data_IF_612533115757
#
_entry.id   IF_612533115757
#
_cell.length_a   1.000
_cell.length_b   1.000
_cell.length_c   1.000
_cell.angle_alpha   90.00
_cell.angle_beta   90.00
_cell.angle_gamma   90.00
#
_symmetry.space_group_name_H-M   'P 1'
#
loop_
_entity.id
_entity.type
_entity.pdbx_description
1 polymer ?
#
# COMPACT_ATOMS: atom_id res chain seq x y z
N UNK A 1 -10.42 12.33 -17.06
CA UNK A 1 -10.35 11.16 -16.49
C UNK A 1 -9.19 10.28 -16.66
N UNK A 2 -8.68 9.76 -16.09
CA UNK A 2 -7.34 8.99 -15.97
C UNK A 2 -7.71 7.06 -15.80
N UNK A 3 -6.94 6.25 -16.57
CA UNK A 3 -7.56 5.05 -16.68
C UNK A 3 -5.87 4.71 -16.62
N UNK A 4 -6.20 3.54 -15.64
CA UNK A 4 -4.83 3.10 -15.39
C UNK A 4 -4.83 1.81 -14.99
N UNK A 5 -3.98 0.24 -15.72
CA UNK A 5 -3.85 -1.18 -15.87
C UNK A 5 -2.71 -1.31 -15.41
N UNK A 6 -2.39 -2.50 -13.89
CA UNK A 6 -1.57 -3.23 -13.87
C UNK A 6 -1.21 -4.65 -13.30
N UNK A 7 -0.94 -5.36 -14.18
CA UNK A 7 -0.99 -7.10 -14.07
C UNK A 7 0.46 -7.64 -14.04
N UNK A 8 0.63 -8.60 -13.16
CA UNK A 8 1.41 -8.92 -12.31
C UNK A 8 1.28 -10.90 -12.62
N UNK A 9 2.21 -11.70 -12.97
CA UNK A 9 1.75 -12.92 -12.99
C UNK A 9 3.62 -13.81 -12.79
N UNK A 10 2.74 -14.54 -11.62
CA UNK A 10 4.02 -14.95 -10.69
C UNK A 10 3.92 -16.45 -10.69
N UNK A 11 5.01 -17.26 -10.15
CA UNK A 11 5.00 -19.14 -9.76
C UNK A 11 4.70 -18.84 -8.54
N UNK A 12 3.85 -19.64 -8.05
CA UNK A 12 3.49 -19.86 -6.54
C UNK A 12 4.78 -20.73 -5.92
N UNK A 13 5.74 -20.19 -5.01
CA UNK A 13 6.53 -20.81 -4.41
C UNK A 13 6.62 -21.37 -2.83
N UNK A 14 6.94 -22.97 -2.15
CA UNK A 14 6.63 -23.21 -0.99
C UNK A 14 8.12 -23.30 -0.71
N UNK A 15 8.19 -22.75 0.65
CA UNK A 15 9.90 -22.78 1.18
C UNK A 15 9.57 -23.53 2.35
N UNK A 16 10.25 -24.41 1.97
CA UNK A 16 10.45 -25.43 2.96
C UNK A 16 11.91 -25.46 3.83
N UNK A 17 12.41 -25.64 5.26
CA UNK A 17 13.00 -25.50 6.32
C UNK A 17 13.05 -26.68 6.60
N UNK A 18 14.41 -27.38 6.31
CA UNK A 18 14.30 -28.86 7.30
C UNK A 18 15.65 -28.27 8.39
N UNK A 19 15.22 -28.40 9.31
CA UNK A 19 15.44 -28.43 10.43
C UNK A 19 16.82 -28.98 10.66
N UNK A 20 16.78 -30.29 10.42
CA UNK A 20 17.38 -31.62 10.69
C UNK A 20 19.18 -31.47 9.73
N UNK A 21 18.61 -30.64 8.25
CA UNK A 21 19.32 -31.05 7.22
C UNK A 21 20.39 -29.32 7.03
N UNK A 22 19.81 -28.20 7.97
CA UNK A 22 20.14 -26.96 7.65
C UNK A 22 19.56 -26.75 5.60
N UNK A 23 18.84 -27.20 5.59
CA UNK A 23 18.68 -27.11 3.84
C UNK A 23 17.12 -26.62 3.73
N UNK A 24 17.19 -25.34 2.53
CA UNK A 24 16.36 -24.81 2.23
C UNK A 24 15.77 -25.01 0.62
N UNK A 25 14.23 -25.53 0.75
CA UNK A 25 14.40 -25.46 -0.81
C UNK A 25 13.37 -24.40 -0.96
N UNK A 26 13.19 -24.29 -2.14
CA UNK A 26 12.14 -23.72 -3.08
C UNK A 26 11.30 -24.32 -4.15
N UNK A 27 10.14 -25.20 -3.51
CA UNK A 27 9.97 -25.95 -4.83
C UNK A 27 8.51 -24.91 -5.37
N UNK A 28 8.65 -24.48 -6.58
CA UNK A 28 7.46 -23.88 -7.52
C UNK A 28 6.55 -24.63 -7.31
N UNK A 29 4.90 -24.57 -7.06
CA UNK A 29 4.49 -25.26 -7.45
C UNK A 29 3.80 -24.87 -9.45
N UNK A 30 3.55 -26.00 -10.16
CA UNK A 30 3.06 -25.81 -11.13
C UNK A 30 1.87 -24.90 -10.97
N UNK A 31 1.26 -23.73 -10.70
CA UNK A 31 0.57 -23.09 -10.84
C UNK A 31 0.70 -21.49 -10.91
N UNK A 32 -0.02 -20.67 -12.24
CA UNK A 32 0.36 -19.31 -12.44
C UNK A 32 -0.80 -18.47 -11.26
N UNK A 33 -0.09 -17.57 -10.84
CA UNK A 33 -1.68 -17.01 -10.03
C UNK A 33 -1.41 -15.26 -10.76
N UNK A 34 -2.33 -15.47 -10.85
CA UNK A 34 -2.73 -13.48 -11.88
C UNK A 34 -3.33 -12.38 -11.07
N UNK A 35 -2.38 -11.49 -10.73
CA UNK A 35 -3.09 -10.49 -10.12
C UNK A 35 -3.01 -9.41 -11.02
N UNK A 36 -4.04 -8.60 -10.60
CA UNK A 36 -4.47 -7.29 -11.55
C UNK A 36 -5.53 -6.59 -10.76
N UNK A 37 -4.74 -4.94 -10.65
CA UNK A 37 -5.68 -4.07 -10.31
C UNK A 37 -5.86 -2.79 -11.64
N UNK A 38 -6.79 -2.57 -11.56
CA UNK A 38 -7.26 -1.22 -12.38
C UNK A 38 -8.47 -0.46 -11.72
N UNK A 39 -7.69 0.81 -12.02
CA UNK A 39 -8.93 2.12 -11.13
C UNK A 39 -8.81 2.95 -12.37
N UNK A 40 -9.85 3.86 -11.77
CA UNK A 40 -10.20 4.77 -12.97
C UNK A 40 -10.53 6.11 -11.92
N UNK A 41 -10.09 7.72 -12.07
CA UNK A 41 -10.48 8.69 -11.41
C UNK A 41 -11.13 9.87 -12.30
N UNK A 42 -11.72 10.20 -11.88
CA UNK A 42 -12.57 11.86 -11.93
C UNK A 42 -12.13 12.62 -11.20
N UNK A 43 -11.65 14.04 -11.89
CA UNK A 43 -10.96 14.82 -11.40
C UNK A 43 -11.71 16.30 -12.16
N UNK A 44 -12.34 16.98 -11.09
CA UNK A 44 -12.87 18.17 -11.80
C UNK A 44 -12.18 19.51 -10.47
N UNK A 45 -11.58 20.33 -11.25
CA UNK A 45 -11.13 21.54 -10.82
C UNK A 45 -12.55 22.43 -10.53
N UNK A 46 -12.72 23.35 -9.56
CA UNK A 46 -12.92 24.24 -9.46
C UNK A 46 -12.46 25.50 -8.87
N UNK A 47 -11.63 26.22 -9.70
CA UNK A 47 -10.90 27.48 -9.31
C UNK A 47 -9.74 26.91 -8.47
N UNK A 48 -9.27 27.24 -7.00
CA UNK A 48 -8.64 26.82 -6.19
C UNK A 48 -9.37 25.64 -5.51
N UNK A 49 -9.81 24.93 -5.96
CA UNK A 49 -10.54 23.37 -5.30
C UNK A 49 -10.14 22.48 -6.48
N UNK A 50 -9.93 20.94 -6.04
CA UNK A 50 -9.87 19.84 -6.67
C UNK A 50 -10.96 18.96 -5.88
N UNK A 51 -12.44 18.27 -6.57
CA UNK A 51 -12.59 17.34 -5.98
C UNK A 51 -12.40 15.70 -7.28
N UNK A 52 -11.72 14.82 -6.43
CA UNK A 52 -11.47 13.69 -7.24
C UNK A 52 -12.71 12.32 -6.53
N UNK A 53 -13.17 11.75 -7.53
CA UNK A 53 -13.64 10.68 -7.07
C UNK A 53 -12.96 9.46 -7.63
N UNK A 54 -12.18 8.53 -7.24
CA UNK A 54 -11.41 7.24 -7.56
C UNK A 54 -12.40 5.63 -7.30
N UNK A 55 -11.96 5.06 -8.29
CA UNK A 55 -12.76 4.01 -8.24
C UNK A 55 -11.91 2.58 -8.84
N UNK A 56 -11.78 1.44 -8.09
CA UNK A 56 -10.60 0.79 -7.94
C UNK A 56 -11.58 -0.86 -8.41
N UNK A 57 -11.13 -1.73 -8.95
CA UNK A 57 -11.04 -3.02 -8.45
C UNK A 57 -9.71 -3.74 -8.38
N UNK A 58 -9.72 -4.75 -7.88
CA UNK A 58 -8.40 -5.29 -7.81
C UNK A 58 -7.96 -6.29 -7.68
N UNK A 59 -7.71 -8.01 -7.84
CA UNK A 59 -7.70 -9.47 -7.74
C UNK A 59 -6.58 -9.28 -7.22
N UNK A 60 -6.14 -9.84 -5.86
CA UNK A 60 -4.48 -10.27 -5.73
C UNK A 60 -4.45 -11.37 -4.47
N UNK A 61 -3.82 -12.60 -4.69
CA UNK A 61 -3.13 -13.81 -4.02
C UNK A 61 -5.16 -14.49 -3.97
N UNK A 62 -5.59 -14.43 -5.47
CA UNK A 62 -7.24 -14.60 -5.76
C UNK A 62 -8.30 -14.16 -4.74
N UNK A 63 -8.27 -13.29 -3.89
CA UNK A 63 -9.11 -12.57 -3.59
C UNK A 63 -9.64 -11.63 -4.26
N UNK A 64 -10.36 -11.42 -4.50
CA UNK A 64 -11.02 -9.78 -5.05
C UNK A 64 -11.69 -8.71 -4.16
N UNK A 65 -11.02 -7.51 -4.52
CA UNK A 65 -10.89 -6.18 -3.82
C UNK A 65 -11.81 -5.14 -4.75
N UNK A 66 -12.46 -4.74 -3.98
CA UNK A 66 -13.16 -3.19 -4.79
C UNK A 66 -13.00 -1.89 -3.73
N UNK A 67 -12.62 -0.70 -4.24
CA UNK A 67 -12.14 0.56 -3.48
C UNK A 67 -12.88 1.40 -4.61
N UNK A 68 -13.51 2.23 -3.38
CA UNK A 68 -14.14 3.94 -3.87
C UNK A 68 -13.38 4.81 -2.95
N UNK A 69 -13.06 5.86 -3.61
CA UNK A 69 -12.65 7.51 -2.67
C UNK A 69 -13.46 8.27 -3.48
N UNK A 70 -12.87 9.40 -2.43
CA UNK A 70 -13.44 10.53 -2.55
C UNK A 70 -12.45 11.62 -1.89
N UNK A 71 -11.64 12.20 -3.10
CA UNK A 71 -10.29 13.12 -2.46
C UNK A 71 -11.28 14.64 -2.88
N UNK A 72 -10.72 15.67 -2.04
CA UNK A 72 -10.49 16.73 -1.88
C UNK A 72 -8.63 17.87 -1.92
N UNK A 73 -8.43 18.52 -2.58
CA UNK A 73 -7.48 19.40 -2.45
C UNK A 73 -8.28 21.00 -2.72
N UNK A 74 -7.35 21.50 -1.55
CA UNK A 74 -7.19 23.10 -1.72
C UNK A 74 -5.91 23.94 -2.08
N UNK A 75 -5.85 24.83 -3.06
CA UNK A 75 -4.44 25.66 -3.16
C UNK A 75 -5.08 26.88 -2.13
N UNK A 76 -4.51 27.03 -0.67
CA UNK A 76 -4.27 28.47 -0.29
C UNK A 76 -4.42 29.66 -0.79
N UNK A 77 -3.15 29.81 -1.98
CA UNK A 77 -2.67 30.55 -2.44
C UNK A 77 -3.33 30.42 -3.43
N UNK A 78 -3.41 31.61 -4.08
CA UNK A 78 -3.65 32.23 -5.71
C UNK A 78 -2.48 31.87 -6.81
N UNK A 79 -1.25 31.17 -6.10
CA UNK A 79 -0.38 30.63 -6.82
C UNK A 79 -0.10 29.42 -7.19
N UNK A 80 -1.10 28.64 -5.96
CA UNK A 80 -0.82 27.51 -6.56
C UNK A 80 0.19 26.67 -5.87
N UNK A 81 1.45 27.38 -4.97
CA UNK A 81 2.27 27.07 -4.06
C UNK A 81 2.74 26.46 -2.82
N UNK A 82 0.97 26.30 -2.79
CA UNK A 82 0.98 25.63 -1.18
C UNK A 82 -0.50 24.81 -1.73
N UNK A 83 -0.50 23.76 -1.22
CA UNK A 83 -2.09 22.93 -0.96
C UNK A 83 -1.76 22.21 0.46
N UNK A 84 -3.20 21.71 0.53
CA UNK A 84 -3.91 20.70 1.77
C UNK A 84 -4.98 19.53 0.86
N UNK A 85 -4.71 18.59 0.62
CA UNK A 85 -5.19 17.20 0.11
C UNK A 85 -5.73 16.51 1.37
N UNK A 86 -6.88 15.54 1.10
CA UNK A 86 -7.66 14.63 2.10
C UNK A 86 -8.61 14.10 1.18
N UNK A 87 -8.04 12.73 1.73
CA UNK A 87 -8.99 11.92 0.55
C UNK A 87 -9.07 10.61 1.82
N UNK A 88 -10.28 9.90 1.58
CA UNK A 88 -11.29 9.11 2.04
C UNK A 88 -11.68 7.74 1.24
N UNK A 89 -11.21 6.54 1.83
CA UNK A 89 -11.28 5.41 0.81
C UNK A 89 -12.16 4.09 1.57
N UNK A 90 -12.87 3.89 1.56
CA UNK A 90 -13.67 2.55 1.60
C UNK A 90 -13.56 1.05 0.58
N UNK A 91 -12.69 0.53 1.14
CA UNK A 91 -12.49 -0.63 0.52
C UNK A 91 -13.20 -2.15 1.07
N UNK A 92 -13.50 -2.61 0.39
CA UNK A 92 -14.21 -4.29 0.28
C UNK A 92 -13.36 -5.75 -0.18
N UNK A 93 -12.64 -6.12 0.47
CA UNK A 93 -11.55 -7.47 0.17
C UNK A 93 -12.49 -8.52 0.63
N UNK A 94 -12.19 -9.88 0.45
CA UNK A 94 -12.69 -10.83 0.88
C UNK A 94 -13.59 -10.53 1.73
N UNK A 95 -14.73 -10.54 2.15
CA UNK A 95 -15.56 -10.04 3.27
C UNK A 95 -15.41 -9.02 4.27
N UNK A 96 -14.17 -8.81 4.04
CA UNK A 96 -13.36 -7.87 5.12
C UNK A 96 -14.09 -6.10 4.37
N UNK A 97 -14.44 -4.98 5.16
CA UNK A 97 -14.99 -4.12 4.72
C UNK A 97 -13.55 -2.91 5.72
N UNK A 98 -13.19 -1.89 4.93
CA UNK A 98 -11.91 -1.47 5.22
C UNK A 98 -12.25 0.29 4.96
N UNK A 99 -11.80 1.70 5.83
CA UNK A 99 -11.85 2.84 5.38
C UNK A 99 -10.56 3.10 5.79
N UNK A 100 -9.99 4.29 5.00
CA UNK A 100 -8.52 4.44 5.17
C UNK A 100 -9.25 6.20 4.80
N UNK A 101 -8.36 7.30 5.73
CA UNK A 101 -8.11 8.23 5.61
C UNK A 101 -6.73 8.48 5.26
N UNK A 102 -6.28 9.51 3.93
CA UNK A 102 -4.99 10.25 3.81
C UNK A 102 -5.24 11.52 3.21
N UNK A 103 -4.57 12.45 4.65
CA UNK A 103 -4.07 13.70 4.46
C UNK A 103 -2.68 13.76 3.83
N UNK A 104 -2.87 14.97 2.84
CA UNK A 104 -1.69 15.36 2.55
C UNK A 104 -1.25 17.19 2.44
N UNK A 105 -0.38 17.38 3.03
CA UNK A 105 -0.21 18.67 2.11
C UNK A 105 0.77 18.94 1.88
N UNK A 106 1.35 19.98 0.49
CA UNK A 106 2.59 20.27 -0.37
C UNK A 106 2.66 21.68 0.07
N UNK A 107 4.10 22.50 -0.01
CA UNK A 107 4.76 23.18 -0.55
C UNK A 107 6.05 23.69 -1.42
N UNK A 108 5.44 23.99 -2.41
CA UNK A 108 6.54 24.65 -3.60
C UNK A 108 7.39 25.71 -2.69
N UNK A 109 8.66 25.21 -2.64
CA UNK A 109 9.71 26.21 -2.13
C UNK A 109 10.82 26.49 -2.49
N UNK A 110 10.89 26.20 -3.69
CA UNK A 110 11.26 26.52 -4.91
C UNK A 110 10.59 26.40 -6.23
N UNK A 111 10.73 27.53 -7.50
CA UNK A 111 10.09 27.53 -8.63
C UNK A 111 10.30 25.91 -9.02
N UNK A 112 10.80 24.80 -8.90
CA UNK A 112 11.00 23.56 -9.34
C UNK A 112 10.80 22.57 -8.31
N UNK A 113 10.77 22.98 -7.28
CA UNK A 113 10.90 21.85 -6.21
C UNK A 113 9.97 22.15 -4.98
N UNK A 114 9.21 21.01 -4.48
CA UNK A 114 8.59 20.67 -3.71
C UNK A 114 8.88 19.74 -2.54
N UNK A 115 8.27 20.02 -1.25
CA UNK A 115 7.92 19.33 -0.39
C UNK A 115 6.45 18.60 0.18
N UNK A 116 6.34 17.60 0.17
CA UNK A 116 5.12 17.23 0.46
C UNK A 116 5.21 16.03 1.86
N UNK A 117 4.17 16.37 2.76
CA UNK A 117 4.16 15.23 3.94
C UNK A 117 2.97 14.54 3.67
N UNK A 118 2.51 13.61 4.32
CA UNK A 118 1.53 12.49 3.95
C UNK A 118 1.08 12.01 5.14
N UNK A 119 -0.20 11.46 5.74
CA UNK A 119 -0.36 10.97 7.02
C UNK A 119 -1.68 10.07 6.37
N UNK A 120 -1.56 8.62 6.30
CA UNK A 120 -2.78 7.81 6.44
C UNK A 120 -3.11 6.93 7.74
N UNK A 121 -4.19 7.20 7.70
CA UNK A 121 -4.94 6.34 9.12
C UNK A 121 -5.79 5.03 8.29
N UNK A 122 -6.04 4.03 9.18
CA UNK A 122 -6.54 3.00 8.65
C UNK A 122 -5.59 1.88 8.23
N UNK A 123 -7.17 0.33 8.08
CA UNK A 123 -6.33 -1.01 7.73
C UNK A 123 -5.39 -0.76 6.50
N UNK A 124 -4.16 -0.83 5.54
CA UNK A 124 -3.93 -0.57 4.63
C UNK A 124 -3.77 -2.15 4.24
N UNK A 125 -4.88 -2.93 3.76
CA UNK A 125 -4.10 -4.59 3.53
C UNK A 125 -4.34 -4.65 1.57
N UNK A 126 -3.83 -5.16 0.88
CA UNK A 126 -4.33 -4.83 -0.45
C UNK A 126 -4.90 -3.44 -0.85
N UNK A 127 -4.41 -2.31 -0.40
CA UNK A 127 -4.41 -1.50 -0.84
C UNK A 127 -4.24 -0.89 -2.65
N UNK A 128 -4.75 0.06 -2.56
CA UNK A 128 -4.11 0.08 -3.89
C UNK A 128 -4.50 1.89 -3.92
N UNK A 129 -2.95 2.66 -4.24
CA UNK A 129 -2.58 4.18 -3.83
C UNK A 129 -3.11 4.67 -5.41
N UNK A 130 -3.60 5.57 -5.27
CA UNK A 130 -3.35 6.89 -6.90
C UNK A 130 -3.55 5.35 -8.14
N UNK A 131 -5.01 5.63 -8.39
CA UNK A 131 -5.22 4.81 -9.69
C UNK A 131 -4.50 3.70 -9.64
N UNK A 132 -4.35 3.06 -9.04
CA UNK A 132 -4.17 1.85 -9.49
C UNK A 132 -2.57 1.35 -9.49
N UNK A 133 -1.81 2.56 -9.31
CA UNK A 133 -0.21 2.30 -9.67
C UNK A 133 0.63 1.99 -8.75
N UNK A 134 0.49 1.88 -7.35
CA UNK A 134 0.61 1.50 -6.31
C UNK A 134 0.39 0.50 -5.79
N UNK A 135 0.32 -0.86 -5.62
CA UNK A 135 -0.14 -2.20 -4.93
C UNK A 135 0.55 -1.81 -3.68
N UNK A 136 0.05 -2.36 -2.67
CA UNK A 136 0.61 -2.61 -1.09
C UNK A 136 0.23 -4.11 -1.35
N UNK A 137 0.76 -4.94 -1.93
CA UNK A 137 0.85 -6.24 -1.90
C UNK A 137 1.82 -6.95 -0.66
N UNK A 138 1.46 -6.39 0.77
CA UNK A 138 2.40 -7.00 1.57
C UNK A 138 1.26 -7.58 2.76
N UNK A 139 1.53 -8.56 3.30
CA UNK A 139 1.13 -9.96 3.77
C UNK A 139 0.75 -9.28 5.24
N UNK A 140 1.16 -8.36 5.81
CA UNK A 140 1.34 -7.49 6.79
C UNK A 140 -0.08 -6.17 7.08
N UNK A 141 -0.78 -5.64 7.74
CA UNK A 141 -1.91 -5.07 7.92
C UNK A 141 -1.19 -3.54 8.12
N UNK A 142 -1.19 -2.10 7.66
CA UNK A 142 -0.46 -1.10 7.86
C UNK A 142 -1.62 -0.39 9.05
N UNK A 143 -1.51 0.03 9.87
CA UNK A 143 -2.39 0.88 10.64
C UNK A 143 -2.22 2.11 10.62
N UNK A 144 -0.70 2.79 10.34
CA UNK A 144 -0.36 3.48 9.95
C UNK A 144 0.38 4.30 9.35
N UNK A 145 0.45 5.16 8.83
CA UNK A 145 1.61 5.77 7.30
C UNK A 145 1.81 6.98 7.42
N UNK A 146 3.03 7.49 7.53
CA UNK A 146 4.22 8.75 7.73
C UNK A 146 4.90 8.88 6.30
N UNK A 147 4.80 9.79 5.78
CA UNK A 147 5.68 10.35 4.19
C UNK A 147 6.09 11.69 4.05
N UNK A 148 7.24 11.72 3.89
CA UNK A 148 7.87 13.25 3.79
C UNK A 148 8.60 13.15 2.25
N UNK A 149 8.02 13.33 1.27
CA UNK A 149 8.55 13.52 -0.22
C UNK A 149 8.99 14.97 -0.58
N UNK A 150 10.31 14.79 -1.20
CA UNK A 150 10.87 15.93 -1.85
C UNK A 150 10.86 15.57 -3.11
N UNK A 151 10.86 16.76 -4.23
CA UNK A 151 10.36 16.25 -5.61
C UNK A 151 11.15 17.69 -6.11
N UNK A 152 11.42 17.55 -7.37
CA UNK A 152 12.52 18.42 -8.11
C UNK A 152 12.13 18.14 -9.60
N UNK A 153 11.65 19.12 -10.33
CA UNK A 153 11.76 19.29 -11.67
C UNK A 153 12.70 19.39 -12.43
N UNK A 154 13.61 18.73 -12.92
CA UNK A 154 14.74 18.91 -13.93
C UNK A 154 14.13 19.57 -15.21
N UNK A 155 14.28 20.66 -15.88
CA UNK A 155 13.97 20.99 -17.35
C UNK A 155 12.07 20.86 -17.61
N UNK A 156 11.86 20.60 -16.56
CA UNK A 156 10.42 20.13 -17.03
C UNK A 156 10.53 18.82 -18.04
N UNK A 157 11.00 18.16 -17.66
CA UNK A 157 11.40 16.42 -18.47
C UNK A 157 11.67 15.37 -17.38
N UNK A 158 12.54 15.48 -16.39
CA UNK A 158 12.85 14.84 -15.87
C UNK A 158 12.39 15.65 -13.89
N UNK A 159 11.92 14.31 -13.47
CA UNK A 159 11.11 14.65 -11.99
C UNK A 159 12.31 13.60 -11.25
N UNK A 160 13.03 14.32 -10.36
CA UNK A 160 13.93 12.83 -9.38
C UNK A 160 12.52 13.53 -7.93
N UNK A 161 12.91 12.71 -7.07
CA UNK A 161 12.18 12.26 -6.01
C UNK A 161 13.12 11.81 -4.16
N UNK A 162 13.07 11.82 -3.84
CA UNK A 162 13.63 11.58 -2.24
C UNK A 162 12.25 11.52 -1.64
N UNK A 163 11.82 10.40 -0.61
CA UNK A 163 10.32 9.83 -0.09
C UNK A 163 11.14 8.87 1.34
N UNK A 164 10.75 9.51 1.98
CA UNK A 164 11.08 8.95 3.38
C UNK A 164 9.40 8.16 3.78
N UNK A 165 9.52 7.11 3.93
CA UNK A 165 8.12 6.15 4.41
C UNK A 165 8.10 5.46 5.93
N UNK A 166 7.32 5.86 7.03
CA UNK A 166 7.14 5.53 8.31
C UNK A 166 6.14 4.36 8.48
N UNK A 167 6.32 3.02 8.62
CA UNK A 167 4.55 2.25 8.96
C UNK A 167 4.86 1.83 9.72
N UNK A 168 3.91 1.83 10.58
CA UNK A 168 3.25 0.90 11.78
C UNK A 168 2.44 -0.21 11.46
N UNK A 169 2.81 -1.27 11.35
CA UNK A 169 2.22 -2.65 11.21
C UNK A 169 1.91 -3.59 12.06
N UNK A 170 1.16 -4.24 12.08
CA UNK A 170 0.40 -5.29 12.48
C UNK A 170 0.44 -6.76 11.72
N UNK A 171 1.14 -7.70 12.46
CA UNK A 171 1.50 -8.75 11.87
C UNK A 171 0.17 -9.98 12.50
N UNK A 172 0.04 -10.94 12.00
CA UNK A 172 -0.93 -11.60 13.07
C UNK A 172 0.19 -13.14 12.53
N UNK A 173 0.28 -14.01 13.41
CA UNK A 173 0.90 -15.10 13.23
C UNK A 173 0.31 -16.48 13.65
N UNK A 174 0.09 -17.59 13.34
CA UNK A 174 -0.12 -18.58 13.91
C UNK A 174 0.63 -19.46 14.94
N UNK A 175 0.83 -19.33 16.19
CA UNK A 175 1.85 -19.98 17.10
C UNK A 175 1.30 -21.01 17.55
N UNK A 176 1.80 -22.19 17.86
CA UNK A 176 1.59 -23.46 18.38
C UNK A 176 2.37 -23.62 19.69
N UNK A 177 1.29 -23.55 20.46
CA UNK A 177 1.50 -23.49 22.12
C UNK A 177 1.59 -25.19 22.66
N UNK A 178 2.43 -25.48 23.07
CA UNK A 178 2.29 -27.03 23.48
C UNK A 178 1.10 -27.26 24.61
N UNK A 179 0.08 -27.66 24.66
CA UNK A 179 -0.84 -27.49 25.24
C UNK A 179 -0.86 -28.77 26.42
N UNK A 180 -0.22 -29.95 26.06
CA UNK A 180 0.25 -31.32 27.08
C UNK A 180 0.90 -32.35 25.60
N UNK A 181 0.03 -33.33 26.62
CA UNK A 181 0.69 -35.05 25.94
C UNK A 181 -0.70 -35.28 25.90
N UNK A 182 -1.01 -36.21 24.54
CA UNK A 182 -2.32 -37.23 24.32
C UNK A 182 -2.43 -38.28 25.06
N UNK A 183 -2.79 -39.17 25.17
CA UNK A 183 -3.24 -40.65 25.95
C UNK A 183 -2.08 -41.64 25.21
N UNK A 184 -1.49 -41.03 24.49
CA UNK A 184 -0.44 -41.98 23.89
C UNK A 184 1.30 -41.34 23.98
N UNK A 185 1.25 -40.33 25.00
CA UNK A 185 2.14 -39.43 25.63
C UNK A 185 3.01 -38.61 24.32
N UNK A 186 2.22 -38.39 23.42
CA UNK A 186 2.22 -37.66 21.93
C UNK A 186 2.18 -36.27 22.69
N UNK A 187 2.88 -35.29 22.27
CA UNK A 187 2.77 -33.74 22.80
C UNK A 187 1.63 -33.12 21.66
N UNK A 188 0.90 -32.51 22.35
CA UNK A 188 -0.26 -31.91 21.75
C UNK A 188 0.34 -30.19 21.27
N UNK A 189 -0.30 -29.66 20.27
CA UNK A 189 -0.40 -28.34 20.56
C UNK A 189 -1.48 -27.33 20.16
N UNK A 190 -1.84 -26.50 20.97
CA UNK A 190 -3.07 -25.62 20.44
C UNK A 190 -2.44 -24.07 19.50
N UNK A 191 -3.38 -24.05 18.65
CA UNK A 191 -3.02 -22.75 18.14
C UNK A 191 -3.46 -21.58 18.90
N UNK A 192 -2.57 -20.64 18.82
CA UNK A 192 -2.60 -19.68 19.36
C UNK A 192 -2.43 -18.28 18.55
N UNK A 193 -2.82 -17.06 18.33
CA UNK A 193 -3.14 -16.21 17.10
C UNK A 193 -2.26 -15.14 18.06
N UNK A 194 -0.65 -15.25 17.48
CA UNK A 194 -0.17 -13.91 18.42
C UNK A 194 0.23 -12.26 17.44
N UNK A 195 0.05 -11.44 17.92
CA UNK A 195 -0.15 -9.94 17.09
C UNK A 195 1.14 -9.42 17.35
N UNK A 196 2.25 -9.51 16.32
CA UNK A 196 3.27 -8.00 16.76
C UNK A 196 3.25 -6.83 16.33
N UNK A 197 3.22 -5.92 16.80
CA UNK A 197 3.71 -4.67 16.69
C UNK A 197 4.66 -4.00 16.34
N UNK A 198 4.87 -3.46 14.76
CA UNK A 198 6.49 -2.99 14.47
C UNK A 198 6.47 -1.86 13.68
N UNK A 199 7.64 -1.35 13.64
CA UNK A 199 7.53 0.28 12.86
C UNK A 199 8.76 -0.53 11.33
N UNK A 200 8.25 -0.01 10.87
CA UNK A 200 9.28 -0.21 8.96
C UNK A 200 9.22 1.36 8.76
N UNK A 201 10.82 1.88 8.48
CA UNK A 201 11.24 2.85 7.96
C UNK A 201 12.14 2.38 6.20
N UNK A 202 11.05 3.42 5.26
CA UNK A 202 11.67 3.02 4.16
C UNK A 202 12.18 4.37 3.61
N UNK A 203 13.31 4.33 2.38
CA UNK A 203 13.54 5.50 1.79
C UNK A 203 13.76 5.04 0.24
N UNK A 204 13.15 5.60 -0.73
CA UNK A 204 12.46 5.37 -1.72
C UNK A 204 13.01 6.71 -2.67
N UNK A 205 14.03 6.15 -4.06
CA UNK A 205 14.42 7.27 -4.69
C UNK A 205 13.65 6.96 -5.62
N UNK A 206 13.12 7.91 -6.34
CA UNK A 206 12.11 7.74 -7.65
C UNK A 206 12.45 9.05 -8.91
N UNK A 207 12.54 8.39 -10.38
CA UNK A 207 13.01 9.13 -11.24
C UNK A 207 11.99 8.76 -12.14
N UNK A 208 11.40 10.38 -12.75
CA UNK A 208 10.28 10.16 -13.90
C UNK A 208 10.54 10.83 -14.37
N UNK A 209 10.28 10.41 -15.84
CA UNK A 209 10.73 10.81 -17.05
C UNK A 209 9.54 11.45 -17.88
N UNK A 210 9.06 12.37 -18.24
CA UNK A 210 7.90 12.94 -18.89
C UNK A 210 8.33 12.98 -20.02
N UNK A 211 7.99 11.70 -21.20
CA UNK A 211 8.16 11.68 -22.73
C UNK A 211 7.47 12.96 -23.30
#
# INVERSE_FOLDING_TARGET
MAFDSLNYSYDLGTQTYNSINYYYSIDSLAGSVTDFTTGMSFEKRWSRFYLGLDLAMNRIDKKEGYQSGVSFTWYLTGSFDYYIYSALYAQYEADRFSIHHNYKMGIQFLKNSWIESSIGLGEFKGFSVNKGTLLYNMPDDIDWRGALCIKHLLRNRFEISLRYVYLKKNQEYIKYVSSGFDQNNFPTFEESLFQDNYNQHLFIFGLNINL
#
